data_IF_153858862318
#
_entry.id   IF_153858862318
#
_cell.length_a   1.000
_cell.length_b   1.000
_cell.length_c   1.000
_cell.angle_alpha   90.00
_cell.angle_beta   90.00
_cell.angle_gamma   90.00
#
_symmetry.space_group_name_H-M   'P 1'
#
loop_
_entity.id
_entity.type
_entity.pdbx_description
1 polymer ?
#
# COMPACT_ATOMS: atom_id res chain seq x y z
N UNK A 1 26.54 19.37 21.91
CA UNK A 1 25.69 18.15 22.53
C UNK A 1 25.01 17.64 21.90
N UNK A 2 25.55 16.07 21.75
CA UNK A 2 24.84 14.87 21.03
C UNK A 2 23.49 13.96 21.94
N UNK A 3 22.48 13.97 21.35
CA UNK A 3 21.76 12.55 21.45
C UNK A 3 20.74 12.59 19.84
N UNK A 4 21.40 11.14 19.88
CA UNK A 4 20.72 10.19 18.66
C UNK A 4 19.35 9.44 19.41
N UNK A 5 18.28 9.69 18.39
CA UNK A 5 17.45 8.99 18.40
C UNK A 5 17.39 8.04 17.57
N UNK A 6 18.20 6.77 18.21
CA UNK A 6 17.12 5.58 17.32
C UNK A 6 16.05 4.92 17.91
N UNK A 7 14.98 4.70 16.49
CA UNK A 7 13.57 4.12 16.50
C UNK A 7 14.31 2.74 17.08
N UNK A 8 14.04 2.34 18.37
CA UNK A 8 13.81 1.17 18.79
C UNK A 8 12.39 0.92 17.97
N UNK A 9 12.85 -0.11 17.08
CA UNK A 9 11.77 -1.82 17.65
C UNK A 9 11.09 -1.81 18.36
N UNK A 10 9.73 -1.77 18.48
CA UNK A 10 8.45 -1.90 19.13
C UNK A 10 7.80 -3.16 18.72
N UNK A 11 8.28 -4.26 18.09
CA UNK A 11 7.63 -5.42 18.03
C UNK A 11 7.01 -5.68 19.43
N UNK A 12 5.64 -5.64 19.49
CA UNK A 12 4.59 -5.91 20.48
C UNK A 12 4.65 -7.49 20.11
N UNK A 13 5.74 -8.47 20.62
CA UNK A 13 5.48 -9.56 21.19
C UNK A 13 4.43 -9.85 22.18
N UNK A 14 3.05 -10.24 21.66
CA UNK A 14 1.97 -10.98 21.92
C UNK A 14 2.48 -12.16 23.24
N UNK A 15 3.01 -11.93 24.13
CA UNK A 15 3.53 -13.41 25.06
C UNK A 15 2.30 -13.34 25.85
N UNK A 16 1.51 -14.94 24.94
CA UNK A 16 0.02 -15.60 25.59
C UNK A 16 1.18 -16.77 25.54
N UNK A 17 1.44 -17.52 26.87
CA UNK A 17 0.98 -18.67 27.21
C UNK A 17 1.21 -19.93 26.78
N UNK A 18 2.28 -20.94 26.47
CA UNK A 18 1.78 -22.34 27.80
C UNK A 18 3.04 -22.93 28.48
N UNK A 19 2.87 -22.62 29.86
CA UNK A 19 4.00 -23.48 30.48
C UNK A 19 4.18 -24.97 30.16
N UNK A 20 5.31 -25.52 29.69
CA UNK A 20 5.95 -26.21 29.62
C UNK A 20 6.30 -26.91 30.64
N UNK A 21 5.69 -27.39 31.81
CA UNK A 21 5.32 -28.47 32.38
C UNK A 21 6.57 -29.38 32.00
N UNK A 22 7.80 -29.73 32.08
CA UNK A 22 8.52 -30.87 32.47
C UNK A 22 8.28 -31.75 32.96
N UNK A 23 6.83 -32.39 32.64
CA UNK A 23 6.68 -33.78 32.83
C UNK A 23 7.88 -34.64 32.27
N UNK A 24 8.70 -35.34 32.93
CA UNK A 24 9.37 -36.85 32.77
C UNK A 24 8.63 -37.41 32.05
N UNK A 25 7.98 -38.03 30.90
CA UNK A 25 7.40 -38.49 30.17
C UNK A 25 7.95 -39.74 29.44
N UNK A 26 8.23 -40.86 29.91
CA UNK A 26 8.88 -42.06 29.29
C UNK A 26 8.39 -42.02 27.76
N UNK A 27 9.51 -42.03 26.97
CA UNK A 27 8.74 -42.27 25.26
C UNK A 27 7.37 -42.83 24.65
N UNK A 28 6.52 -42.44 24.83
CA UNK A 28 5.18 -42.44 24.24
C UNK A 28 5.30 -42.73 22.85
N UNK A 29 4.74 -43.57 21.92
CA UNK A 29 4.64 -42.81 20.74
C UNK A 29 3.72 -42.09 20.28
N UNK A 30 4.02 -40.74 19.63
CA UNK A 30 3.78 -39.71 19.45
C UNK A 30 2.63 -40.30 18.73
N UNK A 31 2.41 -41.27 17.65
CA UNK A 31 1.13 -41.63 16.29
C UNK A 31 0.63 -42.67 17.59
N UNK A 32 0.83 -42.71 18.91
CA UNK A 32 -0.47 -42.91 19.96
C UNK A 32 -1.36 -42.74 20.60
N UNK A 33 -0.71 -41.14 21.11
CA UNK A 33 -1.39 -40.13 21.57
C UNK A 33 -2.51 -39.59 20.44
N UNK A 34 -3.56 -39.99 20.40
CA UNK A 34 -5.09 -40.15 20.01
C UNK A 34 -5.83 -38.32 20.45
N UNK A 35 -5.38 -38.33 21.59
CA UNK A 35 -5.84 -36.86 22.34
C UNK A 35 -5.46 -35.77 21.43
N UNK A 36 -3.59 -36.23 21.58
CA UNK A 36 -3.17 -34.35 21.16
C UNK A 36 -3.04 -34.59 19.55
N UNK A 37 -3.41 -35.74 18.95
CA UNK A 37 -3.42 -35.77 17.16
C UNK A 37 -4.91 -34.77 16.92
N UNK A 38 -6.05 -35.55 17.82
CA UNK A 38 -7.06 -34.72 17.46
C UNK A 38 -7.68 -33.26 18.14
N UNK A 39 -6.86 -32.69 19.01
CA UNK A 39 -6.54 -31.50 19.23
C UNK A 39 -6.16 -30.27 18.23
N UNK A 40 -5.26 -30.97 18.42
CA UNK A 40 -3.76 -30.18 16.68
C UNK A 40 -5.20 -29.36 15.89
N UNK A 41 -5.33 -31.51 15.32
CA UNK A 41 -6.17 -31.39 14.14
C UNK A 41 -7.27 -30.75 14.20
N UNK A 42 -8.20 -30.56 15.16
CA UNK A 42 -9.38 -29.85 15.08
C UNK A 42 -8.94 -28.25 15.47
N UNK A 43 -8.31 -28.20 16.09
CA UNK A 43 -8.09 -26.84 16.43
C UNK A 43 -7.58 -26.08 14.67
N UNK A 44 -6.49 -26.70 14.20
CA UNK A 44 -6.35 -26.43 12.49
C UNK A 44 -7.41 -26.19 11.74
N UNK A 45 -8.37 -27.48 11.58
CA UNK A 45 -9.42 -27.14 10.80
C UNK A 45 -10.50 -26.25 11.14
N UNK A 46 -10.69 -25.65 12.23
CA UNK A 46 -11.63 -24.87 12.55
C UNK A 46 -10.96 -23.97 12.39
N UNK A 47 -9.64 -22.88 11.82
CA UNK A 47 -9.42 -21.89 11.67
C UNK A 47 -8.69 -21.80 10.46
N UNK A 48 -8.35 -22.73 9.78
CA UNK A 48 -7.40 -22.67 7.82
C UNK A 48 -8.19 -21.68 7.01
N UNK A 49 -9.96 -21.79 7.32
CA UNK A 49 -10.41 -21.13 6.26
C UNK A 49 -10.72 -19.87 6.51
N UNK A 50 -10.21 -19.40 7.94
CA UNK A 50 -10.21 -18.31 7.94
C UNK A 50 -9.82 -17.02 7.46
N UNK A 51 -9.87 -15.98 7.41
CA UNK A 51 -9.26 -14.63 6.83
C UNK A 51 -8.19 -13.76 6.97
N UNK A 52 -8.96 -13.75 8.36
CA UNK A 52 -8.04 -12.39 9.24
C UNK A 52 -6.65 -13.39 9.43
N UNK A 53 -5.90 -11.89 10.05
CA UNK A 53 -4.30 -12.42 9.73
C UNK A 53 -4.20 -13.00 10.81
N UNK A 54 -4.46 -12.70 11.99
CA UNK A 54 -4.52 -13.60 13.51
C UNK A 54 -4.87 -14.56 13.09
N UNK A 55 -5.67 -15.18 12.62
CA UNK A 55 -6.36 -16.53 12.05
C UNK A 55 -5.07 -17.42 11.21
N UNK A 56 -4.74 -16.58 10.11
CA UNK A 56 -4.05 -17.24 9.30
C UNK A 56 -2.28 -17.32 10.44
N UNK A 57 -2.05 -16.43 10.76
CA UNK A 57 -1.14 -17.38 11.96
C UNK A 57 -1.13 -18.12 12.78
N UNK A 58 -2.57 -17.78 13.08
CA UNK A 58 -2.48 -19.58 13.97
C UNK A 58 -2.57 -20.72 13.61
N UNK A 59 -3.56 -20.57 12.26
CA UNK A 59 -3.72 -21.91 11.32
C UNK A 59 -2.45 -22.31 10.65
N UNK A 60 -1.47 -21.27 10.47
CA UNK A 60 -0.27 -21.47 10.00
C UNK A 60 0.81 -22.28 10.87
N UNK A 61 1.03 -21.51 12.45
CA UNK A 61 1.56 -22.28 13.57
C UNK A 61 0.94 -23.77 14.20
N UNK A 62 -0.74 -23.63 14.07
CA UNK A 62 -0.98 -25.12 14.16
C UNK A 62 -0.60 -26.22 13.29
N UNK A 63 -1.04 -25.79 11.84
CA UNK A 63 -0.51 -26.75 10.93
C UNK A 63 1.05 -26.98 10.91
N UNK A 64 1.96 -26.05 11.38
CA UNK A 64 3.56 -26.77 10.92
C UNK A 64 3.54 -27.75 12.34
N UNK A 65 2.57 -27.41 13.70
CA UNK A 65 3.22 -28.14 14.89
C UNK A 65 2.33 -29.42 14.77
N UNK A 66 1.27 -29.49 13.92
CA UNK A 66 0.49 -30.74 13.79
C UNK A 66 1.41 -31.86 12.61
N UNK A 67 2.16 -30.88 11.41
CA UNK A 67 3.34 -31.84 10.48
C UNK A 67 4.35 -32.47 11.18
N UNK A 68 4.84 -31.29 12.06
CA UNK A 68 6.33 -31.54 12.70
C UNK A 68 6.01 -32.99 13.74
N UNK A 69 4.95 -32.90 14.77
CA UNK A 69 4.67 -34.16 16.09
C UNK A 69 4.24 -35.14 15.30
N UNK A 70 3.48 -35.47 14.05
CA UNK A 70 2.00 -35.59 13.71
C UNK A 70 2.68 -36.77 11.99
N UNK A 71 3.60 -35.81 11.64
CA UNK A 71 3.90 -35.88 10.01
C UNK A 71 4.38 -36.98 9.31
N UNK A 72 5.19 -37.56 10.39
CA UNK A 72 5.48 -39.21 10.09
C UNK A 72 4.56 -40.62 10.64
N UNK A 73 3.97 -40.02 10.82
CA UNK A 73 2.95 -41.20 11.80
C UNK A 73 2.27 -42.00 10.12
N UNK A 74 2.23 -42.87 10.07
CA UNK A 74 1.38 -43.81 8.56
C UNK A 74 -0.25 -44.01 9.18
N UNK A 75 -0.58 -44.27 10.64
CA UNK A 75 -1.80 -43.54 10.63
C UNK A 75 -2.73 -42.57 10.60
N UNK A 76 -1.78 -41.38 10.39
CA UNK A 76 -2.48 -40.30 10.23
C UNK A 76 -2.43 -39.63 8.55
N UNK A 77 -2.07 -40.31 7.82
CA UNK A 77 -1.42 -39.72 6.53
C UNK A 77 -2.59 -39.30 5.56
N UNK A 78 -3.76 -39.63 5.87
CA UNK A 78 -4.94 -38.59 5.36
C UNK A 78 -4.56 -37.52 6.06
N UNK A 79 -4.77 -37.44 7.29
CA UNK A 79 -4.98 -35.78 7.97
C UNK A 79 -3.37 -35.09 7.55
N UNK A 80 -2.16 -35.41 7.12
CA UNK A 80 -0.96 -35.05 6.91
C UNK A 80 -1.22 -34.68 5.19
N UNK A 81 -2.06 -35.32 4.22
CA UNK A 81 -2.14 -35.10 2.94
C UNK A 81 -3.16 -33.76 3.16
N UNK A 82 -4.70 -33.42 4.19
CA UNK A 82 -5.01 -32.77 4.07
C UNK A 82 -4.04 -31.01 5.14
N UNK A 83 -3.45 -31.31 5.75
CA UNK A 83 -3.19 -30.51 6.64
C UNK A 83 -1.90 -29.46 5.54
N UNK A 84 -1.00 -30.13 5.31
CA UNK A 84 0.49 -29.93 4.59
C UNK A 84 -0.17 -29.01 3.15
N UNK A 85 -0.83 -28.79 2.23
CA UNK A 85 -1.55 -27.99 1.23
C UNK A 85 -2.07 -26.85 1.56
N UNK A 86 -2.84 -26.94 2.67
CA UNK A 86 -3.57 -25.98 3.38
C UNK A 86 -2.99 -25.07 4.03
N UNK A 87 -1.53 -25.60 4.95
CA UNK A 87 -0.25 -24.52 5.13
C UNK A 87 0.63 -24.47 4.45
N UNK A 88 1.33 -25.09 3.52
CA UNK A 88 1.76 -24.34 2.17
C UNK A 88 1.32 -22.76 1.40
N UNK A 89 -0.29 -23.15 1.15
CA UNK A 89 -1.21 -22.31 1.09
C UNK A 89 -1.11 -20.91 1.89
N UNK A 90 -1.37 -20.86 3.29
CA UNK A 90 -1.73 -20.05 4.29
C UNK A 90 -0.04 -19.29 4.20
N UNK A 91 1.12 -20.23 4.00
CA UNK A 91 2.35 -19.46 3.97
C UNK A 91 2.41 -18.54 2.95
N UNK A 92 1.96 -18.90 1.87
CA UNK A 92 2.31 -17.76 0.45
C UNK A 92 1.18 -16.67 0.77
N UNK A 93 -0.11 -16.96 1.33
CA UNK A 93 -1.04 -15.73 1.33
C UNK A 93 -0.77 -15.10 2.52
N UNK A 94 0.00 -15.32 3.70
CA UNK A 94 0.40 -14.52 4.99
C UNK A 94 0.40 -13.56 4.73
N UNK A 95 1.96 -12.87 4.01
CA UNK A 95 2.47 -11.81 3.56
C UNK A 95 1.68 -10.88 2.66
N UNK A 96 0.73 -11.25 2.23
CA UNK A 96 0.03 -10.50 1.17
C UNK A 96 -1.26 -10.02 2.42
N UNK A 97 -1.85 -10.51 2.92
CA UNK A 97 -2.96 -10.59 4.16
C UNK A 97 -2.48 -9.54 4.74
N UNK A 98 -0.88 -9.40 5.64
CA UNK A 98 -0.34 -8.78 6.54
C UNK A 98 -0.41 -7.26 5.59
N UNK A 99 0.47 -7.17 4.90
CA UNK A 99 0.16 -6.02 3.77
C UNK A 99 -1.10 -5.54 3.27
N UNK A 100 -1.73 -6.07 3.05
CA UNK A 100 -3.41 -5.40 2.79
C UNK A 100 -3.79 -5.14 4.19
N UNK A 101 -3.51 -5.53 5.05
CA UNK A 101 -4.40 -5.21 6.87
C UNK A 101 -3.29 -3.93 7.34
N UNK A 102 -2.71 -3.73 6.80
CA UNK A 102 -1.50 -2.34 6.95
C UNK A 102 -1.78 -1.48 6.06
N UNK A 103 -1.82 -1.46 4.80
CA UNK A 103 -2.23 -0.46 3.95
C UNK A 103 -4.11 -0.08 3.68
N UNK A 104 -4.98 -0.92 3.83
CA UNK A 104 -6.21 -0.77 3.83
C UNK A 104 -6.83 -0.05 4.99
N UNK A 105 -6.73 0.16 6.44
CA UNK A 105 -6.83 2.12 6.96
C UNK A 105 -6.04 3.21 6.23
N UNK A 106 -5.12 3.00 5.54
CA UNK A 106 -4.31 4.28 5.07
C UNK A 106 -5.04 4.28 3.93
N UNK A 107 -5.82 3.52 2.90
CA UNK A 107 -6.33 3.63 2.00
C UNK A 107 -7.43 4.47 2.21
N UNK A 108 -8.09 4.17 2.92
CA UNK A 108 -9.78 4.23 3.72
C UNK A 108 -9.61 6.14 4.32
N UNK A 109 -8.28 6.29 4.88
CA UNK A 109 -8.31 7.77 4.88
C UNK A 109 -7.52 8.43 3.68
N UNK A 110 -6.94 7.95 3.30
CA UNK A 110 -6.48 8.97 1.96
C UNK A 110 -7.57 9.13 0.77
N UNK A 111 -8.39 8.06 0.60
CA UNK A 111 -9.73 7.98 -0.07
C UNK A 111 -10.64 8.88 0.60
N UNK A 112 -10.79 9.01 1.77
CA UNK A 112 -11.79 10.42 2.69
C UNK A 112 -10.84 11.40 2.33
N UNK A 113 -9.91 11.48 2.56
CA UNK A 113 -9.10 13.18 2.14
C UNK A 113 -9.37 13.41 1.21
N UNK A 114 -9.71 12.75 -0.21
CA UNK A 114 -9.47 13.00 -1.65
C UNK A 114 -11.38 13.79 -1.88
N UNK A 115 -12.29 12.65 -1.04
CA UNK A 115 -13.59 13.20 -1.46
C UNK A 115 -13.85 14.18 -0.41
N UNK A 116 -13.28 14.44 0.95
CA UNK A 116 -13.50 16.11 1.41
C UNK A 116 -12.47 17.10 1.57
N UNK A 117 -11.49 16.84 0.32
CA UNK A 117 -10.46 17.93 0.17
C UNK A 117 -9.76 18.08 0.97
N UNK A 118 -9.64 17.51 2.23
CA UNK A 118 -8.27 17.43 3.37
C UNK A 118 -7.80 17.26 2.80
N UNK A 119 -6.46 18.10 2.59
CA UNK A 119 -5.04 18.05 1.91
C UNK A 119 -4.01 17.41 3.47
N UNK A 120 -4.56 17.47 4.56
CA UNK A 120 -3.57 16.63 5.31
C UNK A 120 -3.66 15.47 5.76
N UNK A 121 -5.06 14.78 5.02
CA UNK A 121 -4.98 13.15 5.56
C UNK A 121 -4.78 12.90 3.82
N UNK A 122 -4.75 13.76 2.58
CA UNK A 122 -4.22 12.91 1.46
C UNK A 122 -2.70 12.87 1.40
N UNK A 123 -1.97 14.00 2.15
CA UNK A 123 -0.62 13.83 1.77
C UNK A 123 -0.63 13.07 2.93
N UNK A 124 -0.87 12.71 4.17
CA UNK A 124 -0.31 12.02 5.30
C UNK A 124 -0.20 10.68 4.75
N UNK A 125 -1.29 9.98 4.80
CA UNK A 125 -1.94 8.63 4.52
C UNK A 125 -1.37 8.30 2.31
N UNK A 126 -0.92 9.31 2.02
CA UNK A 126 -0.19 9.15 0.91
C UNK A 126 1.14 8.68 0.63
N UNK A 127 1.91 9.45 2.14
CA UNK A 127 3.01 9.26 1.91
C UNK A 127 3.15 7.60 3.17
N UNK A 128 2.21 7.36 3.38
CA UNK A 128 2.15 5.97 4.51
C UNK A 128 2.11 4.91 3.34
N UNK A 129 1.57 5.50 2.72
CA UNK A 129 1.05 4.24 1.94
C UNK A 129 2.21 4.00 0.50
N UNK A 130 2.97 4.75 0.79
CA UNK A 130 3.77 5.41 -0.33
C UNK A 130 5.04 4.85 0.16
N UNK A 131 5.12 5.01 1.62
CA UNK A 131 6.50 3.94 2.58
C UNK A 131 6.08 2.41 2.65
N UNK A 132 5.20 1.81 2.06
CA UNK A 132 4.82 0.41 2.19
C UNK A 132 4.75 0.00 0.80
N UNK A 133 4.39 0.84 -0.57
CA UNK A 133 3.99 0.53 -1.80
C UNK A 133 4.70 1.74 -2.57
N UNK A 134 6.21 1.67 -2.42
CA UNK A 134 6.81 2.67 -3.14
C UNK A 134 6.63 2.97 -4.42
N UNK A 135 6.09 1.92 -5.55
CA UNK A 135 5.87 2.30 -6.59
C UNK A 135 4.42 2.52 -7.36
N UNK A 136 3.54 2.60 -6.30
CA UNK A 136 2.22 3.22 -6.45
C UNK A 136 1.97 4.28 -7.20
N UNK A 137 1.94 3.99 -9.05
CA UNK A 137 1.87 5.09 -9.29
C UNK A 137 0.13 5.72 -9.14
N UNK A 138 -0.74 5.24 -8.47
CA UNK A 138 -2.20 5.37 -8.35
C UNK A 138 -2.28 6.58 -7.00
N UNK A 139 -1.32 6.16 -6.18
CA UNK A 139 -1.21 7.36 -5.12
C UNK A 139 -0.57 8.38 -5.64
N UNK A 140 0.58 7.92 -6.52
CA UNK A 140 1.88 9.39 -6.69
C UNK A 140 0.92 10.30 -7.58
N UNK A 141 -0.05 9.62 -8.33
CA UNK A 141 -0.29 11.20 -9.34
C UNK A 141 -1.31 11.87 -8.38
N UNK A 142 -2.80 11.26 -7.94
CA UNK A 142 -3.49 12.40 -7.16
C UNK A 142 -2.80 13.32 -5.93
N UNK A 143 -1.16 12.85 -5.10
CA UNK A 143 -0.48 13.66 -4.69
C UNK A 143 -0.15 14.64 -5.44
N UNK A 144 1.00 14.24 -7.04
CA UNK A 144 0.91 15.32 -7.99
C UNK A 144 0.19 16.01 -8.28
N UNK A 145 -1.36 16.05 -7.83
CA UNK A 145 -2.32 17.13 -8.28
C UNK A 145 -3.23 17.93 -6.98
N UNK A 146 -3.13 17.26 -6.26
CA UNK A 146 -3.97 17.88 -4.97
C UNK A 146 -3.54 18.92 -4.71
N UNK A 147 -2.20 19.02 -4.44
CA UNK A 147 -1.55 20.72 -4.46
C UNK A 147 -2.16 21.83 -4.82
N UNK A 148 -2.43 21.58 -5.71
CA UNK A 148 -2.48 22.48 -7.15
C UNK A 148 -3.78 23.32 -6.50
N UNK A 149 -4.92 22.26 -6.33
CA UNK A 149 -6.64 22.31 -6.02
C UNK A 149 -5.88 23.49 -4.76
N UNK A 150 -5.11 22.50 -3.61
CA UNK A 150 -5.23 23.39 -2.44
C UNK A 150 -4.68 24.97 -2.61
N UNK A 151 -3.86 24.82 -3.55
CA UNK A 151 -3.34 26.25 -3.71
C UNK A 151 -4.72 27.50 -4.06
N UNK A 152 -5.31 26.92 -4.98
CA UNK A 152 -6.42 27.67 -5.21
C UNK A 152 -7.64 28.34 -4.06
N UNK A 153 -7.21 27.48 -2.98
CA UNK A 153 -8.06 27.75 -1.70
C UNK A 153 -7.29 28.98 -0.79
N UNK A 154 -5.71 29.21 -1.38
CA UNK A 154 -4.63 30.02 -0.50
C UNK A 154 -3.84 28.85 0.34
N UNK A 155 -3.90 27.78 0.00
CA UNK A 155 -3.33 26.76 0.80
C UNK A 155 -2.29 26.40 0.40
N UNK A 156 -1.18 27.07 -0.08
CA UNK A 156 0.33 26.66 -0.92
C UNK A 156 1.35 25.31 0.25
N UNK A 157 0.71 25.09 1.59
CA UNK A 157 1.27 24.14 2.27
C UNK A 157 1.71 23.28 1.78
N UNK A 158 1.39 22.17 0.58
CA UNK A 158 1.77 20.89 -0.03
C UNK A 158 2.61 21.18 -1.19
N UNK A 159 2.79 22.14 -1.77
CA UNK A 159 3.13 22.69 -2.83
C UNK A 159 4.91 21.89 -3.30
N UNK A 160 5.38 21.63 -2.63
CA UNK A 160 7.08 20.92 -2.32
C UNK A 160 6.45 19.45 -2.23
N UNK A 161 5.70 18.61 -1.75
CA UNK A 161 5.10 17.52 -1.91
C UNK A 161 4.45 17.34 -3.00
N UNK A 162 3.64 17.94 -3.71
CA UNK A 162 3.03 17.93 -4.94
C UNK A 162 4.04 18.26 -6.38
N UNK A 163 4.63 19.07 -6.20
CA UNK A 163 6.00 19.27 -7.04
C UNK A 163 6.83 17.80 -7.12
N UNK A 164 7.10 17.34 -5.96
CA UNK A 164 7.88 16.07 -6.31
C UNK A 164 7.00 14.76 -6.62
N UNK A 165 5.84 14.62 -5.89
CA UNK A 165 5.57 13.71 -6.82
C UNK A 165 4.54 13.65 -7.87
N UNK A 166 4.46 14.57 -8.38
CA UNK A 166 4.38 14.98 -9.80
C UNK A 166 5.14 14.42 -10.90
N UNK A 167 6.63 15.25 -10.48
CA UNK A 167 8.14 14.54 -11.26
C UNK A 167 7.97 12.96 -11.30
N UNK A 168 7.92 12.24 -10.38
CA UNK A 168 8.16 11.01 -10.16
C UNK A 168 6.62 10.33 -10.81
N UNK A 169 5.62 10.75 -10.54
CA UNK A 169 4.78 10.16 -11.22
C UNK A 169 4.68 10.27 -13.16
N UNK A 170 5.01 11.56 -13.28
CA UNK A 170 5.56 11.90 -14.80
C UNK A 170 6.57 10.83 -15.43
N UNK A 171 7.63 10.96 -14.40
CA UNK A 171 8.55 10.33 -14.80
C UNK A 171 8.63 8.57 -15.32
N UNK A 172 7.21 8.10 -14.62
CA UNK A 172 7.02 7.08 -14.40
C UNK A 172 6.44 6.65 -15.51
N UNK A 173 4.93 7.04 -15.78
CA UNK A 173 4.17 7.11 -17.23
C UNK A 173 4.89 7.75 -18.16
N UNK A 174 5.72 8.33 -18.70
CA UNK A 174 6.92 8.63 -19.90
C UNK A 174 7.38 7.09 -19.79
N UNK A 175 8.04 6.66 -18.88
CA UNK A 175 8.59 5.21 -18.83
C UNK A 175 7.99 4.32 -18.92
N UNK A 176 6.79 4.28 -19.19
CA UNK A 176 5.34 3.38 -19.59
C UNK A 176 5.03 2.34 -18.97
N UNK A 177 4.99 2.70 -17.22
CA UNK A 177 4.02 1.93 -16.47
C UNK A 177 3.05 1.69 -16.87
N UNK A 178 2.63 0.11 -16.87
CA UNK A 178 1.14 -0.19 -17.41
C UNK A 178 -0.12 0.11 -16.00
N UNK A 179 -0.89 0.54 -16.87
CA UNK A 179 -2.07 0.60 -15.70
C UNK A 179 -2.60 -0.32 -15.34
N UNK A 180 -3.43 -0.55 -14.07
CA UNK A 180 -4.02 -1.78 -13.44
C UNK A 180 -5.31 -1.55 -13.33
N UNK A 181 -6.09 -0.32 -14.20
CA UNK A 181 -7.25 -0.30 -13.94
C UNK A 181 -7.91 0.60 -15.27
N UNK A 182 -8.87 0.44 -15.69
CA UNK A 182 -9.61 1.17 -16.35
C UNK A 182 -11.14 1.79 -16.25
N UNK A 183 -11.10 3.30 -16.51
CA UNK A 183 -12.66 4.14 -16.30
C UNK A 183 -14.05 3.24 -17.06
N UNK A 184 -14.87 3.93 -16.80
CA UNK A 184 -16.08 3.48 -17.52
C UNK A 184 -16.17 3.59 -18.89
N UNK A 185 -15.75 4.15 -19.49
CA UNK A 185 -15.15 4.37 -20.68
C UNK A 185 -14.12 3.09 -21.63
N UNK A 186 -13.85 2.38 -20.96
CA UNK A 186 -12.69 0.94 -20.83
C UNK A 186 -11.17 1.92 -21.36
N UNK A 187 -11.04 3.07 -21.58
CA UNK A 187 -9.52 3.21 -20.90
C UNK A 187 -8.99 3.14 -19.67
N UNK A 188 -7.52 3.41 -20.26
CA UNK A 188 -6.58 3.00 -19.36
C UNK A 188 -6.24 4.17 -18.47
N UNK A 189 -6.05 4.02 -16.98
CA UNK A 189 -6.35 5.51 -15.89
C UNK A 189 -5.24 4.86 -14.88
N UNK A 190 -5.17 5.95 -14.13
CA UNK A 190 -3.67 6.34 -13.28
C UNK A 190 -4.69 7.34 -12.49
N UNK A 191 -4.31 7.14 -10.76
CA UNK A 191 -4.49 8.16 -9.56
C UNK A 191 -5.51 7.23 -9.04
N UNK A 192 -6.51 8.04 -8.33
CA UNK A 192 -8.08 7.64 -7.65
C UNK A 192 -8.42 8.44 -7.52
N UNK A 193 -10.40 8.31 -7.55
CA UNK A 193 -11.43 8.80 -7.53
C UNK A 193 -11.16 9.80 -8.35
N UNK A 194 -11.47 10.98 -7.89
CA UNK A 194 -11.38 12.31 -9.08
C UNK A 194 -10.28 12.29 -9.34
N UNK A 195 -9.33 12.04 -9.24
CA UNK A 195 -8.19 12.68 -9.76
C UNK A 195 -7.23 11.00 -10.62
N UNK A 196 -8.59 10.80 -11.38
CA UNK A 196 -8.22 9.36 -12.06
C UNK A 196 -8.27 10.27 -13.42
N UNK A 197 -7.10 9.62 -14.16
CA UNK A 197 -6.53 10.39 -15.39
C UNK A 197 -5.99 9.49 -16.73
N UNK A 198 -6.19 9.88 -17.81
CA UNK A 198 -5.63 8.44 -18.98
C UNK A 198 -4.49 9.30 -18.83
N UNK A 199 -3.13 8.77 -18.94
CA UNK A 199 -1.69 8.95 -18.96
C UNK A 199 -1.28 10.65 -19.77
N UNK A 200 -1.85 10.76 -20.19
CA UNK A 200 -1.79 11.82 -21.18
C UNK A 200 -2.01 12.77 -20.35
N UNK A 201 -3.45 12.65 -19.75
CA UNK A 201 -4.01 13.67 -19.25
C UNK A 201 -3.83 14.00 -17.48
N UNK A 202 -2.76 13.25 -17.17
CA UNK A 202 -1.74 13.08 -15.87
C UNK A 202 -0.98 13.48 -16.12
N UNK A 203 -0.22 13.46 -17.50
CA UNK A 203 0.91 14.07 -17.32
C UNK A 203 0.77 15.45 -17.70
N UNK A 204 -0.34 15.98 -18.48
CA UNK A 204 -1.01 17.50 -18.75
C UNK A 204 -1.25 17.86 -16.86
N UNK A 205 -2.24 17.69 -16.14
CA UNK A 205 -2.42 17.91 -14.83
C UNK A 205 -0.99 18.44 -14.10
N UNK A 206 -0.47 17.13 -14.25
CA UNK A 206 0.86 17.40 -12.75
C UNK A 206 1.73 18.46 -13.73
N UNK A 207 2.11 18.59 -14.70
CA UNK A 207 2.87 19.51 -15.64
C UNK A 207 2.80 20.81 -15.05
N UNK A 208 1.06 20.90 -15.49
CA UNK A 208 0.80 22.33 -15.09
C UNK A 208 0.80 22.63 -13.87
N UNK A 209 0.75 21.60 -12.92
CA UNK A 209 0.54 21.55 -11.23
C UNK A 209 1.88 22.00 -10.69
N UNK A 210 3.15 21.74 -11.75
CA UNK A 210 4.28 21.81 -11.58
C UNK A 210 4.88 24.00 -11.71
N UNK A 211 4.06 23.95 -13.07
CA UNK A 211 4.47 25.13 -13.58
C UNK A 211 3.63 26.43 -12.28
N UNK A 212 2.47 25.68 -11.98
CA UNK A 212 1.65 26.99 -11.67
C UNK A 212 1.90 27.31 -9.75
N UNK A 213 2.19 25.92 -9.23
CA UNK A 213 2.93 26.00 -7.93
C UNK A 213 4.27 26.82 -7.68
N UNK A 214 5.29 26.42 -8.94
CA UNK A 214 6.61 27.22 -8.93
C UNK A 214 6.42 28.70 -9.48
N UNK A 215 5.48 29.19 -9.62
CA UNK A 215 5.18 30.44 -10.38
C UNK A 215 4.08 30.99 -9.07
N UNK A 216 3.68 30.18 -8.47
CA UNK A 216 2.56 31.06 -7.15
C UNK A 216 2.77 31.04 -6.19
N UNK A 217 3.04 29.62 -5.76
CA UNK A 217 3.05 29.31 -4.55
C UNK A 217 5.05 29.77 -4.21
N UNK A 218 5.67 29.25 -4.80
CA UNK A 218 7.13 29.25 -4.38
C UNK A 218 7.74 30.45 -5.45
N UNK A 219 7.10 31.72 -5.87
CA UNK A 219 7.29 32.79 -6.25
C UNK A 219 8.43 32.91 -6.70
N UNK A 220 9.04 31.61 -7.99
CA UNK A 220 10.02 31.25 -8.52
C UNK A 220 9.16 31.35 -10.22
N UNK A 221 9.21 32.79 -10.79
CA UNK A 221 9.19 33.33 -11.98
C UNK A 221 9.31 32.97 -13.08
N UNK A 222 10.74 32.78 -12.82
CA UNK A 222 11.69 32.46 -13.44
C UNK A 222 11.90 31.03 -14.24
N UNK A 223 11.64 30.31 -13.25
CA UNK A 223 11.75 28.70 -13.53
C UNK A 223 9.97 28.39 -14.09
N UNK A 224 9.15 28.83 -13.58
CA UNK A 224 8.13 28.79 -13.95
C UNK A 224 8.28 28.52 -15.75
N UNK A 225 8.33 30.09 -16.20
CA UNK A 225 7.92 30.36 -17.16
C UNK A 225 8.20 29.39 -18.45
N UNK A 226 9.72 28.83 -18.81
CA UNK A 226 9.86 27.56 -19.59
C UNK A 226 8.76 26.52 -19.47
N UNK A 227 8.91 26.44 -18.12
CA UNK A 227 7.29 25.38 -18.01
C UNK A 227 6.04 25.69 -18.39
N UNK A 228 5.63 26.97 -18.36
CA UNK A 228 4.47 27.56 -19.42
C UNK A 228 4.51 27.71 -20.79
N UNK A 229 5.29 27.60 -21.08
CA UNK A 229 6.20 27.64 -22.75
C UNK A 229 6.28 26.38 -23.10
N UNK A 230 6.28 25.27 -22.85
CA UNK A 230 6.28 23.50 -22.68
C UNK A 230 5.13 23.12 -22.58
N UNK A 231 3.83 23.89 -21.70
CA UNK A 231 2.90 23.29 -21.86
C UNK A 231 1.81 24.01 -22.73
N UNK A 232 2.09 25.11 -23.04
CA UNK A 232 1.43 25.65 -24.64
C UNK A 232 1.96 25.29 -25.88
N UNK A 233 2.89 24.19 -25.89
CA UNK A 233 3.06 23.42 -27.11
C UNK A 233 2.64 22.43 -27.14
N UNK A 234 3.02 21.70 -25.85
CA UNK A 234 3.03 19.62 -25.77
C UNK A 234 1.18 19.15 -25.07
N UNK A 235 1.08 20.61 -24.44
CA UNK A 235 -0.12 19.51 -23.53
C UNK A 235 -1.60 19.70 -24.94
N UNK A 236 -1.85 18.48 -23.94
CA UNK A 236 -3.23 18.57 -25.24
C UNK A 236 -4.35 18.90 -24.25
N UNK A 237 -4.24 19.38 -23.10
CA UNK A 237 -5.41 19.83 -22.00
C UNK A 237 -5.24 21.50 -22.07
N UNK A 238 -3.89 22.26 -21.83
CA UNK A 238 -3.60 23.51 -21.75
C UNK A 238 -3.25 23.92 -22.74
N UNK A 239 -2.94 23.51 -23.90
CA UNK A 239 -2.47 24.25 -24.88
C UNK A 239 -3.27 25.91 -25.35
N UNK A 240 -4.14 25.77 -24.98
CA UNK A 240 -5.58 26.61 -25.48
C UNK A 240 -5.61 27.40 -24.31
N UNK A 241 -5.36 27.24 -23.10
CA UNK A 241 -5.79 27.60 -21.95
C UNK A 241 -5.57 28.91 -21.54
N UNK A 242 -6.65 30.13 -21.65
CA UNK A 242 -6.07 31.97 -21.56
C UNK A 242 -5.08 31.82 -20.47
N UNK A 243 -5.31 30.82 -19.03
CA UNK A 243 -4.51 31.60 -18.08
C UNK A 243 -2.57 30.90 -18.25
N UNK A 244 -2.66 30.08 -18.89
CA UNK A 244 -1.48 29.49 -19.46
C UNK A 244 -0.75 30.95 -20.24
N UNK A 245 -1.48 31.53 -21.05
CA UNK A 245 -0.85 32.94 -21.90
C UNK A 245 -0.92 33.83 -21.21
N UNK A 246 -1.99 34.27 -20.08
CA UNK A 246 -1.63 35.59 -19.37
C UNK A 246 -0.34 35.50 -18.23
N UNK A 247 -0.23 34.24 -18.23
CA UNK A 247 1.12 33.66 -16.88
C UNK A 247 2.39 33.99 -18.09
N UNK A 248 2.42 33.57 -19.21
CA UNK A 248 3.57 33.49 -20.60
C UNK A 248 3.80 35.40 -20.75
N UNK A 249 2.58 36.54 -20.41
CA UNK A 249 2.63 37.77 -21.01
C UNK A 249 2.24 37.64 -22.07
#
# INVERSE_FOLDING_TARGET
MKTIFRFLSTGVLSAALLAVGAVAGYGQDVCADVDAQTAVYTKFTGIYLKKSVADMETALATGKEFLEKFGACESLAEQVKFVKPHVERIEKALPLAKKGAQLDPLFTRFDAGINTDNGDEIYSAGKAILAIDTDNINIMVPLGVAGLYQSYNNNPKYADDTIRYAKMAIAKLKAGTPAIKKNKAGADVYGALKYEFTKEHAIDEMSYAIANLTYYAKKDRAGALPLYYEIAQTSTRYKDDPRVYQTIG
#
